data_IF_413381862349
#
_entry.id   IF_413381862349
#
_cell.length_a   1.000
_cell.length_b   1.000
_cell.length_c   1.000
_cell.angle_alpha   90.00
_cell.angle_beta   90.00
_cell.angle_gamma   90.00
#
_symmetry.space_group_name_H-M   'P 1'
#
loop_
_entity.id
_entity.type
_entity.pdbx_description
1 polymer ?
#
# COMPACT_ATOMS: atom_id res chain seq x y z
N UNK A 1 -6.69 -10.52 -17.45
CA UNK A 1 -6.57 -10.53 -16.34
C UNK A 1 -5.62 -8.90 -16.07
N UNK A 2 -5.40 -8.21 -16.28
CA UNK A 2 -4.76 -7.39 -15.44
C UNK A 2 -4.80 -7.67 -13.98
N UNK A 3 -4.16 -7.92 -13.33
CA UNK A 3 -3.92 -8.48 -11.68
C UNK A 3 -2.86 -6.78 -11.63
N UNK A 4 -4.08 -6.29 -10.45
CA UNK A 4 -3.53 -4.67 -10.50
C UNK A 4 -3.15 -5.24 -8.54
N UNK A 5 -2.17 -4.93 -8.56
CA UNK A 5 -1.15 -5.25 -7.41
C UNK A 5 -1.34 -4.29 -6.17
N UNK A 6 -1.93 -4.61 -4.88
CA UNK A 6 -2.15 -3.76 -4.24
C UNK A 6 -0.93 -3.62 -3.30
N UNK A 7 -0.98 -2.51 -2.92
CA UNK A 7 0.41 -2.02 -2.19
C UNK A 7 -0.38 -1.26 -0.35
N UNK A 8 -0.39 -1.86 0.56
CA UNK A 8 -0.37 -1.31 1.87
C UNK A 8 0.63 -0.55 2.60
N UNK A 9 0.53 0.74 2.38
CA UNK A 9 1.19 2.00 3.47
C UNK A 9 0.75 1.81 5.10
N UNK A 10 1.55 1.58 5.55
CA UNK A 10 1.51 1.42 7.15
C UNK A 10 2.58 2.38 8.14
N UNK A 11 2.14 4.19 8.03
CA UNK A 11 3.57 4.19 8.93
C UNK A 11 2.31 5.50 10.04
N UNK A 12 2.77 5.65 11.02
CA UNK A 12 2.42 6.74 11.92
C UNK A 12 2.35 7.78 11.74
N UNK A 13 3.27 8.51 11.21
CA UNK A 13 3.51 9.64 10.45
C UNK A 13 2.76 10.36 8.93
N UNK A 14 1.32 10.66 8.83
CA UNK A 14 1.07 10.86 7.92
C UNK A 14 1.73 11.69 6.62
N UNK A 15 2.61 12.59 7.01
CA UNK A 15 4.17 13.22 6.22
C UNK A 15 4.07 11.86 5.19
N UNK A 16 4.49 11.13 6.19
CA UNK A 16 5.48 9.74 5.39
C UNK A 16 4.95 8.98 4.27
N UNK A 17 3.20 9.09 4.87
CA UNK A 17 2.48 8.15 3.88
C UNK A 17 2.41 8.75 2.71
N UNK A 18 2.04 10.26 2.63
CA UNK A 18 2.11 11.01 1.56
C UNK A 18 3.17 10.95 0.75
N UNK A 19 4.13 10.97 1.42
CA UNK A 19 5.57 10.84 0.19
C UNK A 19 5.71 9.75 -0.38
N UNK A 20 5.62 8.39 0.25
CA UNK A 20 5.45 7.37 -0.29
C UNK A 20 4.65 6.98 -1.29
N UNK A 21 3.24 7.61 -1.47
CA UNK A 21 2.27 7.55 -2.22
C UNK A 21 2.46 8.15 -3.51
N UNK A 22 3.31 9.21 -3.03
CA UNK A 22 3.58 10.31 -4.62
C UNK A 22 4.37 9.60 -5.17
N UNK A 23 5.67 8.99 -4.10
CA UNK A 23 6.78 8.15 -5.08
C UNK A 23 6.57 7.10 -5.77
N UNK A 24 5.05 6.09 -5.09
CA UNK A 24 4.99 5.39 -5.86
C UNK A 24 3.55 5.77 -7.47
N UNK A 25 3.14 6.70 -7.15
CA UNK A 25 2.36 7.72 -8.58
C UNK A 25 3.48 7.97 -9.50
N UNK A 26 4.23 8.47 -9.02
CA UNK A 26 5.44 8.61 -9.65
C UNK A 26 5.96 7.28 -10.96
N UNK A 27 6.30 6.30 -10.28
CA UNK A 27 6.41 5.30 -10.62
C UNK A 27 5.52 4.45 -11.54
N UNK A 28 4.25 4.71 -11.11
CA UNK A 28 3.35 4.29 -12.16
C UNK A 28 3.57 4.91 -13.35
N UNK A 29 3.26 6.29 -13.34
CA UNK A 29 3.66 6.95 -14.10
C UNK A 29 4.43 6.52 -15.54
N UNK A 30 6.28 6.55 -14.99
CA UNK A 30 6.95 6.12 -15.61
C UNK A 30 7.25 4.81 -16.21
N UNK A 31 6.08 3.62 -15.77
CA UNK A 31 6.70 2.36 -16.01
C UNK A 31 4.90 2.19 -16.63
N UNK A 32 4.24 3.00 -16.91
CA UNK A 32 2.99 2.96 -16.97
C UNK A 32 2.08 1.12 -16.33
N UNK A 33 2.42 1.17 -15.13
CA UNK A 33 1.83 0.17 -14.24
C UNK A 33 0.75 0.93 -13.36
N UNK A 34 -0.25 0.37 -12.78
CA UNK A 34 -1.08 1.14 -11.65
C UNK A 34 -0.94 -0.36 -10.61
N UNK A 35 -1.19 -0.03 -9.46
CA UNK A 35 -0.94 -0.71 -8.28
C UNK A 35 -2.65 0.22 -7.68
N UNK A 36 -2.93 -0.49 -6.36
CA UNK A 36 -4.12 -0.05 -5.55
C UNK A 36 -3.34 0.21 -4.19
N UNK A 37 -3.70 1.13 -3.79
CA UNK A 37 -2.66 1.69 -3.27
C UNK A 37 -3.72 1.68 -1.55
N UNK A 38 -3.99 1.34 -0.35
CA UNK A 38 -4.34 1.46 0.97
C UNK A 38 -3.64 2.10 1.71
N UNK A 39 -3.87 2.95 2.71
CA UNK A 39 -3.34 3.39 3.72
C UNK A 39 -3.41 3.56 4.82
N UNK A 40 -2.89 2.95 6.26
CA UNK A 40 -2.96 2.76 7.16
C UNK A 40 -2.09 3.41 8.50
N UNK A 41 -3.16 3.81 9.56
CA UNK A 41 -2.55 4.40 10.68
C UNK A 41 -1.83 4.03 11.18
N UNK A 42 -1.89 3.05 11.48
CA UNK A 42 -1.18 1.85 12.22
C UNK A 42 -1.36 0.55 11.86
N UNK A 43 -0.39 -0.38 12.11
CA UNK A 43 0.21 -1.88 12.19
C UNK A 43 -1.04 -2.76 12.64
N UNK A 44 -1.78 -2.73 13.51
CA UNK A 44 -3.12 -2.94 14.17
C UNK A 44 -4.36 -2.86 13.35
N UNK A 45 -4.34 -1.66 12.47
CA UNK A 45 -5.58 -1.24 11.73
C UNK A 45 -5.36 -1.89 10.28
N UNK A 46 -4.00 -2.39 9.79
CA UNK A 46 -3.71 -2.68 8.91
C UNK A 46 -3.72 -4.26 9.42
N UNK A 47 -3.69 -4.74 10.53
CA UNK A 47 -3.48 -6.73 10.75
C UNK A 47 -5.56 -6.72 11.10
N UNK A 48 -6.37 -5.93 11.39
CA UNK A 48 -7.56 -5.85 11.26
C UNK A 48 -8.46 -6.19 10.17
N UNK A 49 -7.54 -5.50 9.03
CA UNK A 49 -8.27 -4.96 7.78
C UNK A 49 -7.64 -6.81 6.90
N UNK A 50 -6.52 -7.22 7.37
CA UNK A 50 -5.85 -8.63 7.20
C UNK A 50 -7.01 -10.33 7.54
N UNK A 51 -7.19 -9.67 8.78
CA UNK A 51 -7.66 -10.74 9.05
C UNK A 51 -8.46 -11.27 8.48
N UNK A 52 -9.67 -10.49 7.83
CA UNK A 52 -10.90 -10.73 6.86
C UNK A 52 -10.84 -10.91 5.65
N UNK A 53 -9.35 -10.96 4.86
CA UNK A 53 -9.65 -11.71 3.72
C UNK A 53 -8.15 -12.21 3.47
N UNK A 54 -7.74 -13.14 4.02
CA UNK A 54 -6.29 -13.50 3.42
C UNK A 54 -5.52 -13.94 2.16
N UNK A 55 -7.03 -14.08 1.13
CA UNK A 55 -6.35 -14.16 -0.55
C UNK A 55 -5.99 -13.06 -1.11
N UNK A 56 -6.64 -11.89 -0.41
CA UNK A 56 -6.50 -10.46 -1.42
C UNK A 56 -5.46 -9.47 -1.62
N UNK A 57 -4.04 -9.65 -0.50
CA UNK A 57 -3.25 -9.35 -0.80
C UNK A 57 -1.67 -9.61 -0.90
N UNK A 58 -1.27 -10.35 -1.64
CA UNK A 58 -0.02 -11.50 -1.59
C UNK A 58 1.17 -10.35 -2.12
N UNK A 59 1.52 -9.17 -1.91
CA UNK A 59 2.44 -8.41 -2.07
C UNK A 59 2.85 -6.81 -1.04
N UNK A 60 2.13 -7.10 0.05
CA UNK A 60 2.24 -5.67 0.92
C UNK A 60 3.53 -6.00 1.27
N UNK A 61 3.98 -4.07 0.55
CA UNK A 61 5.09 -3.72 1.23
C UNK A 61 4.92 -2.79 2.37
N UNK A 62 5.46 -3.61 3.41
CA UNK A 62 5.29 -2.85 4.66
C UNK A 62 6.58 -1.96 4.72
N UNK A 63 6.15 -0.42 4.59
CA UNK A 63 7.33 0.46 4.28
C UNK A 63 6.97 0.70 5.73
N UNK A 64 7.56 -0.25 6.67
CA UNK A 64 7.57 0.93 8.08
C UNK A 64 8.69 1.42 8.50
N UNK A 65 9.15 3.12 8.50
CA UNK A 65 10.44 3.72 8.97
C UNK A 65 10.99 3.32 10.24
#
# INVERSE_FOLDING_TARGET
MNLLINIAICDDMPILREVLAEMIHTYEAEKNTKFNLCEFGSGEELLETFDWDVNTLMYSFLITV
#
